data_IF_675818943908
#
_entry.id   IF_675818943908
#
_cell.length_a   1.000
_cell.length_b   1.000
_cell.length_c   1.000
_cell.angle_alpha   90.00
_cell.angle_beta   90.00
_cell.angle_gamma   90.00
#
_symmetry.space_group_name_H-M   'P 1'
#
loop_
_entity.id
_entity.type
_entity.pdbx_description
1 polymer ?
#
# COMPACT_ATOMS: atom_id res chain seq x y z
N UNK A 1 0.37 30.82 2.00
CA UNK A 1 -0.41 30.91 0.60
C UNK A 1 -0.85 29.26 0.59
N UNK A 2 -1.92 28.63 0.28
CA UNK A 2 -2.26 27.10 0.13
C UNK A 2 -1.23 26.23 -0.63
N UNK A 3 -1.08 25.19 -0.60
CA UNK A 3 -0.70 24.38 -1.24
C UNK A 3 -1.50 24.17 -2.55
N UNK A 4 -1.24 24.49 -3.66
CA UNK A 4 -1.83 24.61 -4.69
C UNK A 4 -1.98 23.52 -5.83
N UNK A 5 -0.80 22.95 -5.19
CA UNK A 5 0.09 21.16 -6.74
C UNK A 5 0.67 20.49 -5.13
N UNK A 6 -0.57 19.41 -5.02
CA UNK A 6 0.64 18.53 -4.65
C UNK A 6 0.15 17.13 -5.03
N UNK A 7 0.66 15.79 -4.30
CA UNK A 7 0.33 14.53 -4.40
C UNK A 7 1.00 13.81 -3.34
N UNK A 8 0.61 13.07 -2.88
CA UNK A 8 0.24 11.97 -1.86
C UNK A 8 1.89 11.12 -2.19
N UNK A 9 3.11 11.66 -1.86
CA UNK A 9 4.26 11.20 -2.13
C UNK A 9 4.87 9.48 -1.31
N UNK A 10 3.76 9.76 0.39
CA UNK A 10 4.45 8.03 0.22
C UNK A 10 3.74 8.31 1.47
N UNK A 11 3.41 6.56 2.23
CA UNK A 11 2.82 6.91 3.77
C UNK A 11 3.68 6.02 4.40
N UNK A 12 3.62 6.48 5.88
CA UNK A 12 4.63 5.75 6.98
C UNK A 12 3.79 5.18 7.96
N UNK A 13 3.78 3.94 8.10
CA UNK A 13 3.09 2.86 9.19
C UNK A 13 3.95 2.91 10.35
N UNK A 14 4.15 2.78 10.85
CA UNK A 14 4.35 2.06 12.65
C UNK A 14 4.01 0.73 12.91
N UNK A 15 4.92 -0.25 12.69
CA UNK A 15 4.89 -1.77 13.15
C UNK A 15 5.79 -2.23 14.16
N UNK A 16 4.72 -2.92 14.61
CA UNK A 16 5.13 -4.22 15.94
C UNK A 16 6.62 -5.25 15.73
N UNK A 17 6.44 -5.46 14.37
CA UNK A 17 7.42 -6.31 14.04
C UNK A 17 8.14 -5.87 12.50
N UNK A 18 8.89 -5.16 12.63
CA UNK A 18 9.61 -4.76 10.96
C UNK A 18 9.47 -5.45 10.15
N UNK A 19 10.66 -6.81 10.52
CA UNK A 19 10.72 -7.82 9.76
C UNK A 19 9.63 -8.68 9.09
N UNK A 20 8.52 -8.45 10.40
CA UNK A 20 7.13 -9.49 9.65
C UNK A 20 6.65 -8.63 8.71
N UNK A 21 6.21 -7.21 8.95
CA UNK A 21 5.83 -6.38 8.10
C UNK A 21 6.43 -6.02 6.85
N UNK A 22 8.22 -5.95 6.54
CA UNK A 22 8.43 -5.96 5.32
C UNK A 22 8.53 -6.87 4.90
N UNK A 23 8.36 -8.63 5.55
CA UNK A 23 8.03 -9.36 4.54
C UNK A 23 6.43 -9.74 4.18
N UNK A 24 5.77 -9.13 4.91
CA UNK A 24 4.00 -8.97 4.22
C UNK A 24 4.04 -8.19 2.92
N UNK A 25 4.97 -6.99 3.25
CA UNK A 25 4.41 -5.77 1.87
C UNK A 25 5.32 -6.49 0.86
N UNK A 26 6.51 -6.95 1.08
CA UNK A 26 7.15 -7.57 -0.39
C UNK A 26 6.20 -8.83 -0.48
N UNK A 27 5.83 -9.96 -0.02
CA UNK A 27 5.65 -11.16 -0.74
C UNK A 27 4.17 -10.73 -1.14
N UNK A 28 3.26 -9.74 -0.60
CA UNK A 28 1.79 -9.46 -1.09
C UNK A 28 1.60 -8.73 -1.87
N UNK A 29 2.24 -7.26 -1.81
CA UNK A 29 2.45 -6.28 -2.81
C UNK A 29 3.27 -5.87 -3.85
N UNK A 30 4.43 -7.44 -3.42
CA UNK A 30 5.51 -7.09 -4.24
C UNK A 30 6.28 -5.53 -4.25
N UNK A 31 6.47 -5.08 -3.08
CA UNK A 31 7.35 -3.95 -2.79
C UNK A 31 8.56 -4.67 -2.38
N UNK A 32 9.72 -3.36 -2.64
CA UNK A 32 11.08 -3.99 -2.94
C UNK A 32 11.25 -2.71 -2.06
N UNK A 33 12.54 -3.45 -1.04
CA UNK A 33 13.10 -2.72 -0.15
C UNK A 33 14.28 -1.88 -0.77
N UNK A 34 14.02 -0.54 -0.68
CA UNK A 34 14.91 1.15 -1.68
C UNK A 34 16.16 0.54 -0.38
N UNK A 35 15.43 1.19 1.03
CA UNK A 35 16.69 1.54 1.82
C UNK A 35 16.30 0.78 3.49
N UNK A 36 17.10 1.10 3.79
CA UNK A 36 17.30 0.88 5.41
C UNK A 36 18.07 1.82 6.12
N UNK A 37 16.95 2.73 7.27
CA UNK A 37 17.97 3.41 8.35
C UNK A 37 18.09 2.49 9.73
N UNK A 38 18.93 2.27 10.26
CA UNK A 38 19.19 0.79 11.18
C UNK A 38 19.41 2.03 12.09
N UNK A 39 19.62 3.15 12.37
CA UNK A 39 19.08 4.45 13.51
C UNK A 39 18.37 4.51 14.16
N UNK A 40 17.40 4.33 13.09
CA UNK A 40 15.89 4.94 13.37
C UNK A 40 15.06 3.74 13.06
N UNK A 41 15.64 2.66 12.70
CA UNK A 41 14.78 1.27 12.85
C UNK A 41 13.31 1.43 10.80
N UNK A 42 13.81 1.78 10.41
CA UNK A 42 12.77 2.32 9.52
C UNK A 42 13.60 1.51 8.42
N UNK A 43 12.37 1.33 7.56
CA UNK A 43 12.85 0.37 6.47
C UNK A 43 11.73 1.42 5.07
N UNK A 44 12.45 1.14 3.96
CA UNK A 44 11.35 2.06 3.10
C UNK A 44 11.50 1.10 1.69
N UNK A 45 10.33 1.20 1.57
CA UNK A 45 10.11 -0.06 0.27
C UNK A 45 9.06 0.73 -0.75
N UNK A 46 9.27 0.33 -2.19
CA UNK A 46 9.12 0.67 -3.04
C UNK A 46 8.40 0.08 -4.68
N UNK A 47 7.52 0.59 -5.42
CA UNK A 47 7.23 0.06 -6.77
C UNK A 47 7.98 0.20 -7.77
N UNK A 48 8.80 0.91 -7.32
CA UNK A 48 10.70 1.47 -8.25
C UNK A 48 9.98 2.37 -9.06
N UNK A 49 9.14 3.41 -8.85
CA UNK A 49 8.91 4.75 -9.42
C UNK A 49 9.78 6.00 -8.49
N UNK A 50 9.40 5.79 -7.37
CA UNK A 50 10.09 6.51 -6.12
C UNK A 50 10.75 6.13 -5.96
N UNK A 51 11.67 6.94 -4.64
CA UNK A 51 12.29 6.42 -3.67
C UNK A 51 11.73 5.30 -2.64
N UNK A 52 10.61 5.59 -2.07
CA UNK A 52 9.71 4.67 -1.73
C UNK A 52 8.00 5.25 -1.33
N UNK A 53 7.20 4.66 -1.63
CA UNK A 53 5.75 4.68 -1.53
C UNK A 53 5.66 4.37 -0.26
N UNK A 54 5.79 3.39 0.68
CA UNK A 54 5.52 2.91 1.97
C UNK A 54 6.95 2.87 2.51
N UNK A 55 7.16 3.73 3.87
CA UNK A 55 7.89 3.20 5.53
C UNK A 55 7.23 2.82 6.23
N UNK A 56 7.85 1.82 6.84
CA UNK A 56 7.77 1.13 7.96
C UNK A 56 8.39 1.14 9.12
N UNK A 57 8.29 2.44 10.08
CA UNK A 57 8.83 2.39 11.11
C UNK A 57 8.40 1.67 12.71
N UNK A 58 9.51 1.10 12.95
CA UNK A 58 9.72 -0.20 14.08
C UNK A 58 8.97 1.08 15.28
N UNK A 59 8.29 0.66 16.08
CA UNK A 59 7.36 1.16 17.06
C UNK A 59 8.68 0.50 18.96
N UNK A 60 8.65 1.64 19.22
CA UNK A 60 9.75 1.00 20.58
C UNK A 60 9.22 0.13 20.95
N UNK A 61 9.64 -0.50 22.37
CA UNK A 61 9.81 -1.63 23.03
C UNK A 61 8.65 -1.33 23.75
N UNK A 62 7.69 -2.16 23.78
CA UNK A 62 6.82 -1.90 24.91
C UNK A 62 5.57 -1.40 24.28
N UNK A 63 5.63 -0.38 23.27
CA UNK A 63 4.39 0.24 22.74
C UNK A 63 3.47 -0.51 21.99
N UNK A 64 2.29 0.33 22.27
CA UNK A 64 0.74 -0.74 22.33
C UNK A 64 0.17 0.27 20.65
N UNK A 65 -0.13 -0.77 19.83
CA UNK A 65 -0.96 0.08 18.92
C UNK A 65 -2.13 0.58 19.14
N UNK A 66 -2.62 1.44 18.76
CA UNK A 66 -4.01 2.08 18.92
C UNK A 66 -4.90 1.31 19.03
N UNK A 67 -5.61 0.36 19.78
CA UNK A 67 -6.66 -0.17 19.10
C UNK A 67 -8.06 -0.08 20.02
N UNK A 68 -9.33 -0.27 19.49
CA UNK A 68 -10.24 0.25 20.52
C UNK A 68 -11.39 1.05 19.64
N UNK A 69 -12.68 0.52 19.85
CA UNK A 69 -13.84 0.93 19.49
C UNK A 69 -13.77 2.79 19.79
N UNK A 70 -14.39 3.56 18.78
CA UNK A 70 -14.55 5.27 19.17
C UNK A 70 -12.53 5.69 18.65
N UNK A 71 -11.56 4.85 18.60
CA UNK A 71 -10.27 6.00 18.43
C UNK A 71 -9.89 6.05 17.04
N UNK A 72 -9.43 7.34 16.72
CA UNK A 72 -9.42 8.01 15.35
C UNK A 72 -8.11 6.82 14.96
N UNK A 73 -8.26 6.96 13.53
CA UNK A 73 -6.97 5.90 13.20
C UNK A 73 -7.10 5.87 12.07
N UNK A 74 -6.30 5.86 11.00
CA UNK A 74 -6.56 5.73 9.46
C UNK A 74 -7.40 4.67 8.79
N UNK A 75 -8.29 5.15 7.93
CA UNK A 75 -9.31 4.41 7.70
C UNK A 75 -8.55 2.71 6.93
N UNK A 76 -7.90 3.54 5.74
CA UNK A 76 -7.55 3.09 5.23
C UNK A 76 -6.45 3.27 4.38
N UNK A 77 -5.45 3.12 3.50
CA UNK A 77 -4.65 3.14 2.35
C UNK A 77 -5.13 2.49 0.87
N UNK A 78 -5.06 2.64 -0.15
CA UNK A 78 -5.57 2.15 -1.81
C UNK A 78 -3.97 2.33 -2.17
N UNK A 79 -3.68 1.08 -3.09
CA UNK A 79 -2.58 0.97 -3.89
C UNK A 79 -4.22 0.43 -4.62
N UNK A 80 -3.21 1.29 -6.02
CA UNK A 80 -3.95 0.84 -7.44
C UNK A 80 -3.42 0.10 -8.45
N UNK A 81 -3.95 -0.75 -8.72
CA UNK A 81 -3.59 -1.74 -10.04
C UNK A 81 -4.09 -1.74 -11.64
N UNK A 82 -3.24 -2.00 -12.32
CA UNK A 82 -3.72 -2.30 -14.13
C UNK A 82 -4.59 -2.91 -14.25
N UNK A 83 -4.93 -4.08 -13.98
CA UNK A 83 -5.69 -5.07 -14.51
C UNK A 83 -6.74 -5.46 -13.25
N UNK A 84 -8.07 -6.23 -13.69
CA UNK A 84 -9.09 -6.50 -12.37
C UNK A 84 -8.83 -7.78 -12.31
N UNK A 85 -8.18 -8.52 -13.16
CA UNK A 85 -7.74 -10.23 -12.56
C UNK A 85 -6.07 -9.92 -11.34
N UNK A 86 -6.23 -9.29 -11.13
CA UNK A 86 -5.07 -8.68 -9.96
C UNK A 86 -5.79 -8.97 -8.82
N UNK A 87 -6.98 -8.33 -8.45
CA UNK A 87 -7.65 -8.63 -7.35
C UNK A 87 -8.24 -10.17 -7.09
N UNK A 88 -8.66 -11.36 -8.32
CA UNK A 88 -8.75 -12.28 -8.70
C UNK A 88 -7.54 -12.96 -8.09
N UNK A 89 -6.08 -12.58 -8.55
CA UNK A 89 -4.84 -13.74 -8.64
C UNK A 89 -5.02 -13.44 -6.62
N UNK A 90 -4.82 -12.30 -6.39
CA UNK A 90 -4.54 -12.31 -5.06
C UNK A 90 -5.34 -12.91 -3.60
N UNK A 91 -6.59 -12.55 -4.17
CA UNK A 91 -7.76 -13.69 -2.83
C UNK A 91 -7.28 -15.00 -2.55
N UNK A 92 -7.09 -16.01 -3.42
CA UNK A 92 -6.95 -16.69 -2.96
C UNK A 92 -5.04 -17.17 -2.28
N UNK A 93 -4.43 -16.00 -2.72
CA UNK A 93 -2.97 -16.15 -1.81
C UNK A 93 -3.27 -15.63 -0.50
N UNK A 94 -3.95 -14.74 -0.11
CA UNK A 94 -5.03 -13.90 1.01
C UNK A 94 -5.61 -15.11 1.94
N UNK A 95 -5.95 -15.80 1.44
CA UNK A 95 -6.73 -17.13 2.20
C UNK A 95 -5.71 -18.44 2.57
N UNK A 96 -5.15 -18.63 1.75
CA UNK A 96 -4.09 -19.79 1.57
C UNK A 96 -3.14 -19.09 3.28
N UNK A 97 -2.85 -18.02 3.04
CA UNK A 97 -2.40 -17.15 3.82
C UNK A 97 -2.74 -16.75 5.28
N UNK A 98 -3.76 -16.96 5.50
CA UNK A 98 -5.02 -17.15 6.55
C UNK A 98 -5.16 -15.29 6.72
N UNK A 99 -5.17 -14.72 6.07
CA UNK A 99 -4.28 -12.81 6.34
C UNK A 99 -5.94 -12.53 6.13
N UNK A 100 -6.57 -12.00 7.21
CA UNK A 100 -8.01 -11.38 7.61
C UNK A 100 -8.34 -10.41 6.37
N UNK A 101 -9.35 -11.02 5.21
CA UNK A 101 -10.16 -10.41 4.70
C UNK A 101 -11.38 -9.48 5.29
N UNK A 102 -11.16 -8.00 4.91
CA UNK A 102 -12.76 -6.84 5.50
C UNK A 102 -13.26 -7.17 4.35
N UNK A 103 -13.09 -6.72 2.74
CA UNK A 103 -14.22 -6.66 2.51
C UNK A 103 -13.42 -7.39 0.59
N UNK A 104 -14.89 -8.22 -0.44
CA UNK A 104 -14.22 -8.25 -1.94
C UNK A 104 -13.70 -9.54 -2.00
N UNK A 105 -13.21 -9.85 -2.71
CA UNK A 105 -12.83 -9.44 -3.94
C UNK A 105 -14.65 -8.79 -4.80
N UNK A 106 -14.65 -7.50 -5.04
CA UNK A 106 -16.22 -6.85 -5.31
C UNK A 106 -15.81 -6.12 -6.57
N UNK A 107 -16.84 -5.60 -7.05
CA UNK A 107 -17.07 -4.21 -7.93
C UNK A 107 -17.81 -3.33 -7.14
N UNK A 108 -17.00 -2.12 -6.91
CA UNK A 108 -17.80 -0.88 -6.27
C UNK A 108 -18.67 -0.08 -7.51
N UNK A 109 -19.42 -0.42 -6.96
CA UNK A 109 -20.77 0.19 -7.64
C UNK A 109 -20.62 1.46 -7.96
N UNK A 110 -19.83 2.43 -7.18
CA UNK A 110 -20.14 3.97 -6.99
C UNK A 110 -18.57 4.25 -8.23
N UNK A 111 -17.23 3.63 -7.99
CA UNK A 111 -16.10 3.61 -9.00
C UNK A 111 -16.34 2.82 -10.07
N UNK A 112 -16.83 1.92 -10.29
CA UNK A 112 -17.17 0.91 -11.36
C UNK A 112 -15.58 -0.23 -11.20
N UNK A 113 -14.84 -0.04 -10.40
CA UNK A 113 -13.57 -0.92 -10.44
C UNK A 113 -14.11 -1.61 -9.24
N UNK A 114 -13.01 -2.83 -9.45
CA UNK A 114 -12.82 -4.21 -8.83
C UNK A 114 -11.63 -4.00 -7.71
N UNK A 115 -12.26 -4.22 -6.02
CA UNK A 115 -11.42 -4.07 -5.43
C UNK A 115 -11.05 -5.20 -4.12
N UNK A 116 -10.17 -5.16 -3.18
CA UNK A 116 -10.14 -6.06 -2.28
C UNK A 116 -9.56 -5.17 -0.77
N UNK A 117 -10.64 -5.71 -0.01
CA UNK A 117 -9.59 -4.91 1.23
C UNK A 117 -9.55 -5.90 2.57
N UNK A 118 -8.10 -5.91 3.12
CA UNK A 118 -7.32 -6.74 4.10
C UNK A 118 -6.58 -6.46 5.29
N UNK A 119 -6.26 -7.17 6.17
CA UNK A 119 -5.49 -6.40 7.04
C UNK A 119 -3.81 -6.76 6.86
N UNK A 120 -3.33 -5.68 7.30
CA UNK A 120 -1.52 -6.21 7.16
C UNK A 120 -1.50 -6.64 8.80
N UNK A 121 -0.12 -6.98 9.23
CA UNK A 121 0.54 -8.20 10.15
C UNK A 121 -0.14 -6.61 11.42
N UNK A 122 -0.52 -5.84 11.70
CA UNK A 122 -0.51 -4.72 12.78
C UNK A 122 -1.72 -4.36 12.46
N UNK A 123 -2.74 -4.69 11.68
CA UNK A 123 -4.35 -3.93 11.87
C UNK A 123 -4.55 -3.06 11.07
N UNK A 124 -3.50 -2.46 9.96
CA UNK A 124 -3.83 -0.93 9.57
C UNK A 124 -4.71 -1.84 8.05
N UNK A 125 -5.68 -1.38 7.24
CA UNK A 125 -6.22 -1.97 6.37
C UNK A 125 -5.52 -1.65 5.09
N UNK A 126 -5.35 -2.52 3.97
CA UNK A 126 -4.70 -2.33 2.91
C UNK A 126 -5.99 -2.65 1.82
N UNK A 127 -6.20 -1.77 1.11
CA UNK A 127 -7.04 -1.91 -0.16
C UNK A 127 -6.56 -2.22 -1.44
N UNK A 128 -6.70 -2.88 -2.43
CA UNK A 128 -6.44 -2.88 -3.55
C UNK A 128 -7.03 -3.12 -4.58
N UNK A 129 -6.86 -1.42 -5.29
CA UNK A 129 -8.26 -1.36 -6.51
C UNK A 129 -7.69 -1.41 -7.86
N UNK A 130 -8.34 -2.04 -8.84
CA UNK A 130 -7.67 -1.54 -10.23
C UNK A 130 -8.13 0.10 -10.60
N UNK A 131 -7.47 0.44 -11.10
CA UNK A 131 -7.82 1.54 -11.62
C UNK A 131 -6.62 2.28 -12.98
N UNK A 132 -7.06 1.22 -14.26
CA UNK A 132 -6.87 0.92 -15.73
C UNK A 132 -6.63 2.58 -15.68
N UNK A 133 -6.97 3.71 -15.72
CA UNK A 133 -7.02 4.86 -16.55
C UNK A 133 -5.34 5.53 -15.59
N UNK A 134 -5.64 5.17 -14.35
CA UNK A 134 -4.11 5.97 -14.01
C UNK A 134 -2.94 5.74 -14.71
N UNK A 135 -2.76 4.11 -14.87
CA UNK A 135 -1.18 3.55 -15.37
C UNK A 135 -1.60 4.44 -16.92
N UNK A 136 -2.24 4.16 -17.66
CA UNK A 136 -2.56 4.88 -18.93
C UNK A 136 -1.84 6.17 -19.15
N UNK A 137 -2.23 7.37 -18.17
CA UNK A 137 -1.95 8.57 -18.19
C UNK A 137 -0.04 8.46 -17.95
N UNK A 138 -0.01 8.00 -16.79
CA UNK A 138 1.56 7.78 -16.58
C UNK A 138 2.50 6.96 -17.56
N UNK A 139 1.85 6.19 -18.39
CA UNK A 139 2.47 5.90 -19.57
C UNK A 139 2.87 6.74 -20.44
N UNK A 140 1.92 7.14 -20.59
CA UNK A 140 1.84 8.39 -21.87
C UNK A 140 2.46 9.71 -21.33
N UNK A 141 2.60 10.05 -20.38
CA UNK A 141 3.74 11.14 -19.78
C UNK A 141 5.00 10.82 -19.85
N UNK A 142 5.43 9.15 -19.24
CA UNK A 142 6.81 8.40 -19.56
C UNK A 142 7.12 8.74 -21.15
N UNK A 143 6.33 8.51 -21.84
CA UNK A 143 6.97 8.12 -23.61
C UNK A 143 6.65 9.44 -24.12
N UNK A 144 5.87 10.85 -23.62
CA UNK A 144 6.44 11.88 -23.73
C UNK A 144 7.88 12.97 -23.37
N UNK A 145 8.00 12.39 -21.81
CA UNK A 145 9.35 12.68 -21.86
C UNK A 145 11.12 12.05 -22.07
N UNK A 146 10.25 10.99 -22.80
CA UNK A 146 11.08 9.81 -23.41
C UNK A 146 11.78 10.45 -24.75
N UNK A 147 10.88 11.14 -25.48
CA UNK A 147 10.28 11.59 -26.66
C UNK A 147 10.99 13.27 -27.13
N UNK A 148 11.18 13.69 -25.42
CA UNK A 148 12.03 15.18 -25.88
C UNK A 148 13.46 15.23 -25.40
N UNK A 149 14.31 14.09 -24.58
CA UNK A 149 15.53 13.80 -25.11
C UNK A 149 16.07 13.38 -26.23
#
# INVERSE_FOLDING_TARGET
MPVTRGVLGHIVLNVADLKKSERFYRSILGLKISARNLKTKMTFLSFGREHHDLALQALPRGAKHVSGKGMAKLHHFCIYVDRNEIIDEIYPILKRRKIPIVSGPETLVVAGNRSICFLDPDGNRVEIACNANKFRFDNRNQQRAAARR
#
